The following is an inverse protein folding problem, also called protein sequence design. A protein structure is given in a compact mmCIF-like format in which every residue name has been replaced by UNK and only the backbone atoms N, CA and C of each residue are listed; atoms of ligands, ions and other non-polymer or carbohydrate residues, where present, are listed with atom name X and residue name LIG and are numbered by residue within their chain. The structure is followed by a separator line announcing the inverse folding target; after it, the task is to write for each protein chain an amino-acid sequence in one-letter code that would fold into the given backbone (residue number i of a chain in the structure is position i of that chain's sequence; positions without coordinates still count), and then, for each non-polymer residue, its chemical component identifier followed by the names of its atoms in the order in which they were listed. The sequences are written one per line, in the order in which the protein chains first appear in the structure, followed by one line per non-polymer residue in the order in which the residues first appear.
data_IF_947983817370
#
_entry.id   IF_947983817370
#
_cell.length_a   1.000
_cell.length_b   1.000
_cell.length_c   1.000
_cell.angle_alpha   90.00
_cell.angle_beta   90.00
_cell.angle_gamma   90.00
#
_symmetry.space_group_name_H-M   'P 1'
#
loop_
_entity.id
_entity.type
_entity.pdbx_description
1 polymer ?
#
# COMPACT_ATOMS: atom_id res chain seq x y z
N UNK A 1 10.50 -28.47 -14.62
CA UNK A 1 10.64 -27.46 -15.04
C UNK A 1 9.32 -26.78 -15.03
N UNK A 2 9.04 -25.95 -13.60
CA UNK A 2 7.56 -25.99 -14.10
C UNK A 2 7.46 -24.42 -13.57
N UNK A 3 6.79 -23.70 -14.49
CA UNK A 3 7.02 -21.89 -14.75
C UNK A 3 5.47 -21.58 -13.84
N UNK A 4 5.30 -22.00 -12.54
CA UNK A 4 3.91 -21.66 -12.14
C UNK A 4 4.57 -20.56 -10.95
N UNK A 5 5.34 -19.60 -11.12
CA UNK A 5 5.49 -18.62 -10.50
C UNK A 5 4.66 -17.31 -11.53
N UNK A 6 3.77 -17.81 -11.52
CA UNK A 6 2.76 -16.37 -12.03
C UNK A 6 3.21 -15.30 -10.68
N UNK A 7 3.93 -14.55 -11.19
CA UNK A 7 3.90 -13.04 -10.53
C UNK A 7 2.46 -12.98 -9.56
N UNK A 8 2.48 -12.95 -8.46
CA UNK A 8 0.79 -12.22 -8.17
C UNK A 8 0.74 -10.86 -8.59
N UNK A 9 -0.33 -10.47 -8.78
CA UNK A 9 -0.26 -9.47 -9.61
C UNK A 9 0.46 -8.23 -8.49
N UNK A 10 -0.30 -8.52 -7.02
CA UNK A 10 0.42 -7.69 -5.80
C UNK A 10 1.19 -7.70 -5.27
N UNK A 11 2.18 -8.84 -5.45
CA UNK A 11 3.10 -8.96 -4.85
C UNK A 11 4.15 -7.42 -4.99
N UNK A 12 4.87 -7.02 -4.05
CA UNK A 12 5.76 -5.87 -3.57
C UNK A 12 5.19 -4.60 -4.55
N UNK A 13 3.49 -4.61 -4.18
CA UNK A 13 2.79 -3.34 -4.88
C UNK A 13 2.60 -2.73 -3.45
N UNK A 14 3.20 -1.39 -3.34
CA UNK A 14 3.06 -0.56 -2.35
C UNK A 14 1.86 0.67 -2.26
N UNK A 15 1.11 1.04 -1.33
CA UNK A 15 0.49 2.21 -1.14
C UNK A 15 1.37 3.48 -0.53
N UNK A 16 0.84 4.56 -1.19
CA UNK A 16 1.60 5.52 -0.54
C UNK A 16 0.75 6.08 -0.49
N UNK A 17 0.56 7.43 0.57
CA UNK A 17 -0.19 7.96 0.81
C UNK A 17 0.27 9.80 0.29
N UNK A 18 -0.53 10.54 -0.46
CA UNK A 18 -0.51 11.95 -0.67
C UNK A 18 -0.39 12.55 0.82
N UNK A 19 0.87 13.44 0.88
CA UNK A 19 1.08 14.75 1.99
C UNK A 19 0.83 15.86 2.21
N UNK A 20 -0.23 16.34 1.06
CA UNK A 20 -1.31 17.72 0.44
C UNK A 20 -2.26 17.17 1.74
N UNK A 21 -2.48 18.12 2.69
CA UNK A 21 -3.61 18.25 3.39
C UNK A 21 -4.90 18.20 3.20
N UNK A 22 -5.22 18.80 2.01
CA UNK A 22 -6.57 18.62 1.34
C UNK A 22 -6.52 17.38 0.10
N UNK A 23 -5.94 16.28 0.21
CA UNK A 23 -5.49 15.88 -0.86
C UNK A 23 -5.46 14.26 0.19
N UNK A 24 -4.61 13.58 0.96
CA UNK A 24 -4.65 12.77 1.75
C UNK A 24 -5.03 11.10 1.08
N UNK A 25 -4.80 11.30 -0.12
CA UNK A 25 -5.53 10.36 -0.91
C UNK A 25 -4.20 9.27 -1.19
N UNK A 26 -4.62 7.82 -1.86
CA UNK A 26 -3.59 6.70 -1.43
C UNK A 26 -3.23 6.22 -2.89
N UNK A 27 -2.21 6.09 -3.12
CA UNK A 27 -1.64 5.35 -4.39
C UNK A 27 -0.91 4.47 -4.94
N UNK A 28 -1.70 3.83 -5.87
CA UNK A 28 -0.84 2.16 -5.87
C UNK A 28 1.01 2.53 -7.00
N UNK A 29 1.63 2.06 -6.00
CA UNK A 29 2.59 2.10 -6.92
C UNK A 29 3.51 1.16 -6.82
N UNK A 30 4.07 0.75 -7.91
CA UNK A 30 4.89 -0.43 -8.84
C UNK A 30 6.09 -0.75 -8.00
N UNK A 31 6.41 -1.99 -7.76
CA UNK A 31 7.47 -2.45 -6.90
C UNK A 31 8.67 -1.62 -7.26
N UNK A 32 9.23 -1.26 -8.62
CA UNK A 32 10.35 -0.18 -8.99
C UNK A 32 10.13 1.83 -8.49
N UNK A 33 9.17 2.02 -8.36
CA UNK A 33 8.23 3.41 -8.17
C UNK A 33 8.36 3.28 -6.32
N UNK A 34 7.94 2.47 -5.83
CA UNK A 34 7.79 1.93 -4.27
C UNK A 34 9.30 2.18 -3.95
N UNK A 35 10.67 1.69 -4.76
CA UNK A 35 11.95 1.56 -4.08
C UNK A 35 12.69 2.81 -4.38
N UNK A 36 11.81 3.60 -4.95
CA UNK A 36 12.42 5.18 -5.03
C UNK A 36 11.88 6.30 -4.11
N UNK A 37 11.00 5.78 -3.56
CA UNK A 37 9.97 6.41 -2.80
C UNK A 37 11.32 6.55 -1.10
N UNK A 38 11.19 8.29 -1.26
CA UNK A 38 12.62 8.06 0.28
C UNK A 38 11.68 8.74 1.33
N UNK A 39 12.09 7.89 2.45
CA UNK A 39 10.87 7.51 3.87
C UNK A 39 10.83 9.08 4.79
N UNK A 40 11.93 9.46 3.89
CA UNK A 40 12.81 11.22 5.17
C UNK A 40 11.69 12.41 4.02
N UNK A 41 11.03 12.08 2.86
CA UNK A 41 10.55 13.23 2.27
C UNK A 41 9.25 13.23 1.98
N UNK A 42 8.65 14.24 1.96
CA UNK A 42 6.81 14.09 1.63
C UNK A 42 6.90 13.86 0.38
N UNK A 43 5.89 12.83 -0.10
CA UNK A 43 5.02 12.46 -0.94
C UNK A 43 3.99 12.89 -1.21
N UNK A 44 3.34 12.88 -2.72
CA UNK A 44 2.46 13.35 -3.65
C UNK A 44 2.00 13.39 -4.69
N UNK A 45 0.67 12.95 -4.90
CA UNK A 45 0.34 12.46 -6.29
C UNK A 45 0.93 12.85 -7.05
N UNK A 46 1.94 14.31 -8.02
CA UNK A 46 2.28 14.43 -8.53
C UNK A 46 3.67 13.70 -9.23
N UNK A 47 4.11 13.13 -8.11
CA UNK A 47 5.45 11.89 -8.22
C UNK A 47 4.98 10.81 -8.42
N UNK A 48 3.45 10.70 -8.79
CA UNK A 48 3.31 9.15 -8.91
C UNK A 48 3.66 8.73 -10.57
N UNK A 49 4.32 7.87 -11.02
CA UNK A 49 4.86 7.29 -12.21
C UNK A 49 3.52 7.11 -13.25
N UNK A 50 2.37 6.37 -12.11
CA UNK A 50 1.09 6.58 -13.04
C UNK A 50 0.26 7.28 -13.16
N UNK A 51 0.47 7.94 -14.93
CA UNK A 51 -0.49 9.07 -15.29
C UNK A 51 -1.90 9.43 -15.34
N UNK A 52 -2.57 7.87 -15.03
CA UNK A 52 -3.61 7.85 -14.57
C UNK A 52 -4.35 8.38 -13.11
N UNK A 53 -2.92 8.33 -12.35
CA UNK A 53 -3.24 8.65 -10.90
C UNK A 53 -2.54 9.60 -10.22
N UNK A 54 -1.36 10.41 -11.15
CA UNK A 54 -0.50 10.98 -10.37
C UNK A 54 -0.95 12.74 -10.15
N UNK A 55 -2.28 13.21 -9.92
CA UNK A 55 -2.82 14.28 -9.42
C UNK A 55 -3.80 13.91 -8.75
N UNK A 56 -3.57 14.98 -7.77
CA UNK A 56 -4.53 15.15 -6.33
C UNK A 56 -6.52 15.50 -7.14
N UNK A 57 -6.07 15.87 -8.10
CA UNK A 57 -7.54 15.81 -8.80
C UNK A 57 -8.27 14.72 -9.21
N UNK A 58 -7.90 13.63 -9.34
CA UNK A 58 -7.93 12.40 -9.98
C UNK A 58 -8.57 11.71 -8.30
N UNK A 59 -9.76 10.73 -8.90
CA UNK A 59 -10.27 10.15 -7.51
C UNK A 59 -9.19 8.72 -7.26
N UNK A 60 -9.03 8.56 -5.82
CA UNK A 60 -8.36 7.20 -5.26
C UNK A 60 -8.97 6.10 -6.06
N UNK A 61 -7.97 5.04 -6.45
CA UNK A 61 -8.34 3.95 -6.66
C UNK A 61 -8.97 2.83 -6.06
N UNK A 62 -9.85 2.41 -6.46
CA UNK A 62 -10.85 1.09 -5.50
C UNK A 62 -9.67 0.27 -5.24
N UNK A 63 -10.11 -0.19 -3.71
CA UNK A 63 -9.30 -1.12 -3.43
C UNK A 63 -9.66 -2.17 -3.59
N UNK A 64 -8.90 -4.07 -4.40
CA UNK A 64 -9.44 -4.66 -5.03
C UNK A 64 -10.43 -5.56 -4.35
N UNK A 65 -11.15 -6.18 -4.74
CA UNK A 65 -12.43 -6.83 -4.36
C UNK A 65 -11.90 -7.93 -3.53
N UNK A 66 -11.86 -8.56 -2.39
CA UNK A 66 -11.50 -9.83 -1.44
C UNK A 66 -11.63 -11.17 -2.02
N UNK A 67 -12.05 -11.37 -3.20
CA UNK A 67 -12.42 -12.72 -4.41
C UNK A 67 -10.78 -13.09 -5.20
N UNK A 68 -10.23 -11.73 -5.57
CA UNK A 68 -8.98 -11.82 -6.34
C UNK A 68 -7.70 -12.20 -5.82
N UNK A 69 -7.65 -11.53 -3.94
CA UNK A 69 -7.03 -12.26 -3.50
C UNK A 69 -7.26 -13.67 -2.86
N UNK A 70 -8.71 -14.03 -2.73
CA UNK A 70 -8.70 -15.79 -2.39
C UNK A 70 -8.06 -16.37 -3.62
N UNK A 71 -8.80 -15.90 -5.04
CA UNK A 71 -8.78 -16.88 -6.37
C UNK A 71 -6.91 -16.99 -6.44
N UNK A 72 -5.78 -15.68 -6.17
CA UNK A 72 -4.69 -15.92 -6.11
C UNK A 72 -4.18 -16.49 -5.10
N UNK A 73 -4.70 -17.30 -4.01
CA UNK A 73 -4.46 -18.14 -2.72
C UNK A 73 -3.81 -17.03 -1.36
N UNK A 74 -4.33 -15.89 -1.57
CA UNK A 74 -4.01 -14.95 -0.51
C UNK A 74 -5.06 -14.97 0.21
N UNK A 75 -4.79 -14.77 1.76
CA UNK A 75 -5.79 -14.54 2.78
C UNK A 75 -5.42 -13.53 3.62
N UNK A 76 -6.84 -12.68 3.45
CA UNK A 76 -6.77 -10.99 3.90
C UNK A 76 -6.83 -11.28 5.37
N UNK A 77 -5.90 -10.55 6.29
CA UNK A 77 -5.73 -11.07 7.99
C UNK A 77 -6.44 -9.58 8.61
N UNK A 78 -7.68 -9.78 8.71
CA UNK A 78 -7.90 -8.16 9.41
C UNK A 78 -8.00 -8.37 10.96
N UNK A 79 -6.77 -6.95 11.81
CA UNK A 79 -7.49 -7.21 13.01
C UNK A 79 -9.11 -7.42 13.50
N UNK A 80 -8.75 -8.27 14.44
CA UNK A 80 -9.87 -8.29 15.09
C UNK A 80 -10.20 -7.23 16.59
N UNK A 81 -9.35 -6.09 16.63
CA UNK A 81 -9.49 -5.10 17.79
C UNK A 81 -10.71 -4.16 17.26
N UNK A 82 -11.52 -3.56 17.96
CA UNK A 82 -12.60 -2.70 17.36
C UNK A 82 -11.46 -1.39 16.97
N UNK A 83 -12.02 -0.73 16.26
CA UNK A 83 -11.73 0.48 16.23
C UNK A 83 -11.39 1.87 16.92
N UNK A 84 -10.12 2.20 16.81
CA UNK A 84 -10.25 3.04 18.07
C UNK A 84 -9.61 2.64 19.47
N UNK A 85 -8.96 1.09 19.52
CA UNK A 85 -8.55 0.38 20.52
C UNK A 85 -6.74 1.06 20.31
N UNK A 86 -6.30 1.01 21.43
CA UNK A 86 -5.15 1.47 21.94
C UNK A 86 -3.85 0.29 21.77
N UNK A 87 -3.13 -0.32 20.97
CA UNK A 87 -2.32 -1.38 20.99
C UNK A 87 -1.27 -0.70 21.58
N UNK A 88 -0.58 -1.57 22.74
CA UNK A 88 0.54 -1.53 23.00
C UNK A 88 1.18 -2.37 22.46
N UNK A 89 2.59 -2.56 21.76
CA UNK A 89 3.56 -3.70 21.29
C UNK A 89 4.82 -3.56 22.28
N UNK A 90 5.14 -4.84 23.38
CA UNK A 90 5.98 -4.93 23.95
C UNK A 90 7.50 -6.08 23.07
N UNK A 91 8.26 -5.15 22.51
CA UNK A 91 9.11 -5.52 21.54
C UNK A 91 10.00 -6.35 22.65
N UNK A 92 10.80 -7.41 22.44
CA UNK A 92 11.86 -7.85 22.99
C UNK A 92 13.12 -6.79 23.06
N UNK A 93 13.66 -6.19 24.12
CA UNK A 93 15.19 -5.33 23.52
C UNK A 93 14.37 -3.81 23.47
N UNK A 94 13.48 -3.54 24.07
CA UNK A 94 12.86 -1.87 23.96
C UNK A 94 12.70 -1.63 25.08
N UNK A 95 12.96 -0.04 25.43
CA UNK A 95 14.23 1.06 25.05
C UNK A 95 15.07 0.57 25.78
N UNK A 96 15.65 -0.09 25.29
CA UNK A 96 17.25 -0.35 25.31
C UNK A 96 18.39 0.84 26.02
#
# INVERSE_FOLDING_TARGET
MDLAVESSEFVNRVWVQCENESCLKWRLLSPEAAARVERSEPWYCFMNADASYNSCSVSEEDFPAESRFLESGYKIVYSQLPLGSLVLVKLQNWPR
#
